data_IF_533888270893
#
_entry.id   IF_533888270893
#
_cell.length_a   1.000
_cell.length_b   1.000
_cell.length_c   1.000
_cell.angle_alpha   90.00
_cell.angle_beta   90.00
_cell.angle_gamma   90.00
#
_symmetry.space_group_name_H-M   'P 1'
#
loop_
_entity.id
_entity.type
_entity.pdbx_description
1 polymer ?
#
# COMPACT_ATOMS: atom_id res chain seq x y z
N UNK A 1 -5.26 13.95 -12.43
CA UNK A 1 -6.45 13.04 -13.61
C UNK A 1 -5.94 11.12 -12.92
N UNK A 2 -6.76 10.63 -12.88
CA UNK A 2 -6.53 9.23 -12.35
C UNK A 2 -6.41 8.23 -13.55
N UNK A 3 -5.20 7.94 -13.55
CA UNK A 3 -4.30 6.56 -13.88
C UNK A 3 -5.18 5.94 -14.35
N UNK A 4 -6.30 4.86 -15.11
CA UNK A 4 -6.08 4.06 -15.14
C UNK A 4 -5.15 2.80 -14.71
N UNK A 5 -5.08 2.09 -13.80
CA UNK A 5 -4.77 0.78 -12.69
C UNK A 5 -4.22 0.37 -14.09
N UNK A 6 -2.94 -0.60 -14.07
CA UNK A 6 -2.61 -1.38 -15.09
C UNK A 6 -3.12 -2.78 -14.85
N UNK A 7 -3.61 -3.17 -13.48
CA UNK A 7 -4.11 -4.32 -13.34
C UNK A 7 -5.62 -3.98 -12.67
N UNK A 8 -6.47 -4.65 -12.74
CA UNK A 8 -7.81 -5.04 -12.85
C UNK A 8 -8.01 -5.42 -10.86
N UNK A 9 -7.01 -6.06 -10.24
CA UNK A 9 -6.23 -6.41 -9.18
C UNK A 9 -5.55 -5.69 -8.26
N UNK A 10 -5.47 -6.36 -6.69
CA UNK A 10 -4.63 -5.78 -5.94
C UNK A 10 -4.36 -7.21 -5.28
N UNK A 11 -3.04 -7.32 -4.61
CA UNK A 11 -3.14 -8.17 -3.74
C UNK A 11 -3.30 -7.29 -1.81
N UNK A 12 -3.90 -7.94 -1.72
CA UNK A 12 -4.70 -7.24 -0.40
C UNK A 12 -3.78 -7.71 1.14
N UNK A 13 -3.75 -6.84 2.15
CA UNK A 13 -3.29 -7.60 3.38
C UNK A 13 -4.04 -8.92 3.36
N UNK A 14 -2.61 -9.93 3.95
CA UNK A 14 -2.94 -10.88 4.24
C UNK A 14 -2.68 -11.60 5.75
N UNK A 15 -3.34 -11.48 6.79
CA UNK A 15 -2.52 -11.44 8.13
C UNK A 15 -1.68 -10.52 8.11
N UNK A 16 -0.59 -10.69 9.28
CA UNK A 16 0.79 -9.75 10.05
C UNK A 16 1.92 -9.97 9.08
N UNK A 17 2.05 -11.07 8.43
CA UNK A 17 3.27 -11.52 7.75
C UNK A 17 3.74 -12.30 5.81
N UNK A 18 2.29 -12.49 5.56
CA UNK A 18 1.84 -13.16 4.95
C UNK A 18 2.30 -12.86 2.93
N UNK A 19 1.90 -11.24 3.12
CA UNK A 19 2.20 -10.48 2.06
C UNK A 19 3.33 -9.47 2.54
N UNK A 20 4.05 -9.56 3.22
CA UNK A 20 5.06 -8.05 4.00
C UNK A 20 5.97 -8.01 2.87
N UNK A 21 6.30 -9.33 1.66
CA UNK A 21 7.28 -8.70 0.57
C UNK A 21 6.67 -8.75 -0.33
N UNK A 22 5.47 -9.10 -0.78
CA UNK A 22 4.82 -9.38 -1.95
C UNK A 22 5.00 -7.68 -2.87
N UNK A 23 5.88 -6.41 -2.19
CA UNK A 23 5.85 -5.17 -3.23
C UNK A 23 7.17 -5.65 -3.93
N UNK A 24 8.24 -6.45 -3.40
CA UNK A 24 9.41 -6.95 -3.33
C UNK A 24 9.56 -7.77 -4.60
N UNK A 25 8.35 -8.54 -4.58
CA UNK A 25 8.33 -9.71 -5.52
C UNK A 25 7.89 -9.80 -6.54
N UNK A 26 6.29 -8.61 -6.68
CA UNK A 26 5.28 -8.35 -7.92
C UNK A 26 5.52 -7.05 -8.82
N UNK A 27 6.23 -5.75 -7.72
CA UNK A 27 5.41 -4.53 -8.39
C UNK A 27 6.35 -4.25 -9.20
N UNK A 28 7.66 -4.99 -9.74
CA UNK A 28 8.11 -4.34 -10.99
C UNK A 28 7.08 -4.70 -12.08
N UNK A 29 6.08 -5.84 -12.30
CA UNK A 29 5.07 -6.28 -12.87
C UNK A 29 3.91 -5.47 -12.74
N UNK A 30 4.25 -3.97 -12.00
CA UNK A 30 3.14 -2.88 -12.25
C UNK A 30 1.70 -3.65 -11.39
N UNK A 31 1.91 -4.48 -10.56
CA UNK A 31 1.11 -5.14 -9.55
C UNK A 31 0.99 -4.61 -7.75
N UNK A 32 0.21 -3.91 -7.56
CA UNK A 32 -0.12 -3.37 -6.37
C UNK A 32 -0.69 -4.23 -5.47
N UNK A 33 0.14 -4.39 -4.19
CA UNK A 33 0.34 -5.48 -2.76
C UNK A 33 0.15 -4.31 -1.80
N UNK A 34 -0.01 -4.71 -0.56
CA UNK A 34 -0.22 -4.00 0.66
C UNK A 34 0.49 -4.66 1.79
N UNK A 35 1.09 -3.83 2.30
CA UNK A 35 2.26 -4.36 3.51
C UNK A 35 1.66 -4.29 4.86
N UNK A 36 1.03 -5.21 6.06
CA UNK A 36 0.70 -4.86 7.13
C UNK A 36 1.73 -4.38 7.86
N UNK A 37 1.77 -3.14 9.07
CA UNK A 37 3.30 -2.33 9.31
C UNK A 37 3.09 -2.38 10.38
N UNK A 38 1.93 -3.21 11.44
CA UNK A 38 1.35 -2.89 13.04
C UNK A 38 2.68 -3.59 13.27
N UNK A 39 3.20 -4.38 13.08
CA UNK A 39 4.56 -5.77 13.94
C UNK A 39 6.07 -4.94 13.85
N UNK A 40 6.64 -4.20 14.19
CA UNK A 40 7.83 -3.90 14.00
C UNK A 40 8.71 -4.69 13.86
N UNK A 41 8.87 -5.93 14.76
CA UNK A 41 9.60 -6.89 15.04
C UNK A 41 10.28 -7.92 13.76
N UNK A 42 8.77 -8.06 13.44
CA UNK A 42 8.62 -8.69 12.14
C UNK A 42 8.83 -8.10 10.83
N UNK A 43 9.13 -7.09 10.63
CA UNK A 43 9.64 -5.80 9.90
C UNK A 43 10.80 -5.89 9.76
N UNK A 44 11.36 -5.44 11.01
CA UNK A 44 13.08 -5.37 11.50
C UNK A 44 13.87 -6.57 11.21
N UNK A 45 13.37 -8.28 11.55
CA UNK A 45 13.57 -9.16 10.95
C UNK A 45 13.82 -9.37 9.03
N UNK A 46 12.53 -8.81 8.48
CA UNK A 46 12.39 -8.88 7.29
C UNK A 46 13.86 -8.03 6.54
N UNK A 47 13.64 -6.88 7.15
CA UNK A 47 14.67 -5.66 6.53
C UNK A 47 15.99 -6.44 6.79
N UNK A 48 16.48 -6.76 7.87
CA UNK A 48 17.94 -7.69 8.03
C UNK A 48 18.17 -8.73 6.90
N UNK A 49 16.88 -9.54 6.66
CA UNK A 49 17.18 -10.67 5.70
C UNK A 49 17.10 -10.16 4.20
N UNK A 50 16.55 -8.78 3.77
CA UNK A 50 16.44 -8.39 3.01
C UNK A 50 17.35 -7.49 2.04
N UNK A 51 18.67 -6.81 3.41
CA UNK A 51 19.49 -5.54 3.67
C UNK A 51 20.44 -6.80 3.03
N UNK A 52 20.49 -7.92 3.38
CA UNK A 52 21.88 -8.57 3.74
C UNK A 52 21.80 -9.84 1.75
N UNK A 53 20.37 -9.89 1.46
CA UNK A 53 19.98 -10.49 0.15
C UNK A 53 20.30 -9.49 -1.07
N UNK A 54 19.83 -7.95 -0.96
CA UNK A 54 20.61 -7.35 -1.79
C UNK A 54 22.02 -6.48 -1.25
N UNK A 55 22.36 -6.77 -0.56
CA UNK A 55 23.71 -6.37 0.05
C UNK A 55 23.63 -4.22 0.17
N UNK A 56 22.71 -3.76 0.90
CA UNK A 56 22.42 -2.69 1.46
C UNK A 56 22.64 -2.49 2.61
N UNK A 57 22.66 -0.66 2.96
CA UNK A 57 23.42 -0.57 4.06
C UNK A 57 22.03 0.25 5.21
N UNK A 58 20.90 -0.69 5.28
CA UNK A 58 20.42 -0.11 6.37
C UNK A 58 20.98 -0.92 7.83
N UNK A 59 21.09 -0.29 8.66
CA UNK A 59 21.74 -0.56 9.85
C UNK A 59 20.33 -1.44 10.74
N UNK A 60 20.45 -2.08 11.53
CA UNK A 60 19.66 -2.81 12.79
C UNK A 60 19.27 -1.64 13.55
N UNK A 61 18.05 -1.74 14.10
CA UNK A 61 17.33 -0.45 14.72
C UNK A 61 16.81 -1.66 16.12
N UNK A 62 17.71 -1.02 16.78
CA UNK A 62 17.38 -1.36 18.53
C UNK A 62 16.50 -1.25 19.11
N UNK A 63 15.62 -1.61 20.46
CA UNK A 63 14.48 -1.27 21.09
C UNK A 63 14.63 0.00 22.36
N UNK A 64 15.90 -0.36 21.80
CA UNK A 64 16.33 0.71 23.09
C UNK A 64 16.73 2.35 22.52
N UNK A 65 16.59 2.20 21.29
CA UNK A 65 16.32 3.51 20.25
C UNK A 65 15.00 4.26 20.51
N UNK A 66 15.21 5.48 20.72
CA UNK A 66 13.84 6.12 21.34
C UNK A 66 13.34 6.03 19.67
N UNK A 67 11.93 6.11 20.02
CA UNK A 67 10.90 6.00 18.92
C UNK A 67 11.36 4.82 17.66
N UNK A 68 12.26 3.62 18.27
CA UNK A 68 12.47 2.52 17.40
C UNK A 68 11.07 1.66 16.40
N UNK A 69 9.99 1.82 16.84
CA UNK A 69 8.90 1.37 16.20
C UNK A 69 8.67 1.74 15.10
N UNK A 70 8.11 3.33 15.04
CA UNK A 70 8.10 3.82 13.73
C UNK A 70 9.68 4.21 12.79
N UNK A 71 10.75 3.90 13.51
CA UNK A 71 12.11 4.55 12.87
C UNK A 71 12.09 3.12 12.01
N UNK A 72 11.61 1.51 12.34
CA UNK A 72 11.64 0.33 11.68
C UNK A 72 10.83 0.23 10.94
N UNK A 73 9.93 0.81 11.06
CA UNK A 73 8.79 0.61 9.80
C UNK A 73 9.29 1.52 8.44
N UNK A 74 9.87 3.17 9.15
CA UNK A 74 10.22 4.02 8.40
C UNK A 74 11.53 2.74 7.45
N UNK A 75 12.44 2.41 8.35
CA UNK A 75 13.56 2.58 7.19
C UNK A 75 13.07 0.67 6.50
N UNK A 76 12.37 0.28 6.92
CA UNK A 76 12.13 -0.82 6.47
C UNK A 76 10.75 -0.65 4.94
N UNK A 77 9.94 0.39 4.74
CA UNK A 77 9.15 0.55 4.06
C UNK A 77 10.24 1.46 2.93
N UNK A 78 11.27 2.09 3.35
CA UNK A 78 12.30 2.98 2.47
C UNK A 78 13.08 1.77 1.68
N UNK A 79 13.60 0.75 2.22
CA UNK A 79 14.55 -0.42 1.58
C UNK A 79 13.37 -1.31 0.72
N UNK A 80 11.93 -1.01 0.82
CA UNK A 80 11.20 -1.99 0.13
C UNK A 80 10.94 -1.11 -1.09
N UNK A 81 11.15 0.36 -1.18
CA UNK A 81 11.03 0.91 -2.12
C UNK A 81 12.29 0.80 -2.96
N UNK A 82 13.45 1.35 -2.65
CA UNK A 82 14.89 1.00 -2.92
C UNK A 82 14.57 -0.57 -3.99
N UNK A 83 14.57 -1.76 -3.29
CA UNK A 83 14.48 -2.72 -3.65
C UNK A 83 13.72 -2.67 -4.76
N UNK A 84 12.35 -2.46 -5.12
CA UNK A 84 10.98 -2.16 -5.76
C UNK A 84 11.67 -1.03 -6.97
N UNK A 85 12.59 -0.47 -6.85
CA UNK A 85 12.82 0.82 -7.89
C UNK A 85 14.41 -0.14 -8.73
N UNK A 86 15.02 -0.67 -8.19
CA UNK A 86 16.46 -1.42 -8.35
C UNK A 86 15.88 -2.39 -9.99
N UNK A 87 15.10 -3.41 -9.21
CA UNK A 87 13.96 -4.19 -9.52
C UNK A 87 13.21 -3.87 -10.64
N UNK A 88 12.58 -2.78 -10.98
CA UNK A 88 12.02 -2.01 -11.84
C UNK A 88 12.68 -1.68 -13.15
N UNK A 89 13.59 -1.01 -12.60
CA UNK A 89 15.01 -0.36 -13.46
C UNK A 89 15.46 -1.74 -14.39
N UNK A 90 15.52 -2.53 -13.88
CA UNK A 90 15.87 -3.71 -14.61
C UNK A 90 15.08 -4.60 -14.74
N UNK A 91 14.04 -4.98 -14.59
CA UNK A 91 12.71 -5.37 -15.52
C UNK A 91 12.49 -4.39 -16.74
N UNK A 92 12.61 -3.23 -16.57
CA UNK A 92 12.62 -2.26 -18.02
C UNK A 92 13.78 -2.42 -18.59
N UNK A 93 14.54 -2.88 -18.58
CA UNK A 93 15.95 -3.07 -19.56
C UNK A 93 15.74 -4.62 -20.08
N UNK A 94 15.43 -5.32 -19.41
CA UNK A 94 15.10 -6.94 -19.97
C UNK A 94 13.73 -6.96 -20.68
N UNK A 95 12.62 -6.09 -20.61
CA UNK A 95 11.82 -6.51 -21.68
C UNK A 95 11.91 -5.62 -22.88
N UNK A 96 12.95 -4.77 -22.84
CA UNK A 96 13.02 -4.16 -24.02
C UNK A 96 14.60 -4.97 -24.80
N UNK A 97 15.45 -5.10 -24.29
CA UNK A 97 16.38 -5.82 -24.53
C UNK A 97 16.33 -7.58 -25.01
N UNK A 98 14.92 -8.12 -24.41
CA UNK A 98 14.61 -9.62 -24.93
C UNK A 98 13.41 -10.01 -25.12
N UNK A 99 12.73 -10.19 -26.34
CA UNK A 99 11.92 -10.56 -27.15
C UNK A 99 10.92 -11.51 -26.14
N UNK A 100 11.66 -12.53 -25.43
CA UNK A 100 10.72 -13.38 -24.93
C UNK A 100 9.89 -13.12 -23.40
N UNK A 101 10.72 -12.14 -22.59
CA UNK A 101 10.46 -11.59 -21.40
C UNK A 101 9.76 -10.59 -22.29
N UNK A 102 9.64 -9.89 -22.95
CA UNK A 102 8.41 -9.00 -23.21
C UNK A 102 6.97 -9.82 -23.91
N UNK A 103 7.19 -10.87 -24.08
CA UNK A 103 6.23 -11.74 -24.92
C UNK A 103 5.18 -11.91 -23.59
N UNK A 104 6.22 -12.78 -22.47
CA UNK A 104 5.22 -13.15 -21.36
C UNK A 104 5.30 -11.73 -20.32
N UNK A 105 5.75 -10.91 -20.38
CA UNK A 105 4.90 -9.60 -19.69
C UNK A 105 3.76 -9.09 -20.37
N UNK A 106 3.66 -8.98 -21.76
CA UNK A 106 2.36 -8.76 -22.16
C UNK A 106 0.97 -9.76 -22.47
N UNK A 107 1.85 -11.15 -22.03
CA UNK A 107 0.87 -12.64 -21.80
C UNK A 107 -0.30 -11.99 -20.11
N UNK A 108 0.39 -11.83 -18.93
CA UNK A 108 0.59 -11.14 -18.19
C UNK A 108 -0.71 -9.95 -17.90
N UNK A 109 -0.67 -9.23 -18.98
CA UNK A 109 -1.44 -8.26 -18.46
C UNK A 109 -2.53 -8.26 -19.02
N UNK A 110 -3.47 -7.83 -18.34
CA UNK A 110 -5.11 -7.49 -18.43
C UNK A 110 -5.90 -7.05 -20.06
N UNK A 111 -6.66 -8.14 -20.95
CA UNK A 111 -6.82 -7.65 -22.23
C UNK A 111 -7.62 -6.38 -21.69
N UNK A 112 -8.02 -5.43 -21.28
CA UNK A 112 -8.85 -4.44 -20.84
C UNK A 112 -7.24 -3.27 -20.68
N UNK A 113 -6.38 -3.35 -20.59
CA UNK A 113 -4.99 -2.60 -20.80
C UNK A 113 -4.63 -1.96 -22.13
N UNK A 114 -4.70 -0.86 -22.16
CA UNK A 114 -4.05 0.13 -23.04
C UNK A 114 -2.61 -0.47 -23.36
N UNK A 115 -1.81 -0.87 -21.96
CA UNK A 115 -0.32 -0.69 -22.37
C UNK A 115 -0.02 -2.00 -22.75
N UNK A 116 -0.90 -3.09 -22.85
CA UNK A 116 -1.19 -4.53 -23.45
C UNK A 116 -1.48 -4.03 -25.25
N UNK A 117 -2.23 -3.04 -25.58
CA UNK A 117 -2.97 -2.80 -26.68
C UNK A 117 -1.21 -2.27 -27.32
N UNK A 118 -0.78 -0.79 -27.04
CA UNK A 118 0.59 -0.88 -26.98
C UNK A 118 1.21 -1.03 -27.60
N UNK A 119 2.03 -2.05 -26.72
CA UNK A 119 2.94 -3.26 -26.83
C UNK A 119 2.97 -4.02 -27.63
N UNK A 120 1.65 -4.75 -27.80
CA UNK A 120 1.13 -5.45 -28.98
C UNK A 120 1.38 -4.79 -30.24
N UNK A 121 1.01 -3.93 -30.26
CA UNK A 121 1.00 -3.02 -31.61
C UNK A 121 2.71 -2.54 -31.82
N UNK A 122 3.35 -2.37 -31.46
CA UNK A 122 4.81 -2.29 -31.26
C UNK A 122 5.40 -3.02 -31.32
N UNK A 123 4.93 -4.32 -31.03
CA UNK A 123 5.77 -5.80 -31.52
C UNK A 123 5.24 -6.10 -32.98
N UNK A 124 4.31 -5.71 -33.50
CA UNK A 124 3.93 -6.34 -34.74
C UNK A 124 4.69 -5.38 -36.04
N UNK A 125 5.02 -3.97 -35.59
CA UNK A 125 5.56 -3.29 -36.34
C UNK A 125 7.11 -3.57 -36.58
N UNK A 126 7.66 -3.88 -37.97
CA UNK A 126 8.55 -4.27 -38.17
C UNK A 126 10.12 -3.51 -37.91
N UNK A 127 9.80 -2.36 -38.32
CA UNK A 127 10.72 -1.11 -38.21
C UNK A 127 11.12 -0.17 -37.68
N UNK A 128 11.09 -0.64 -36.04
CA UNK A 128 11.31 0.14 -35.26
C UNK A 128 11.73 0.00 -33.78
N UNK A 129 11.89 -1.90 -33.57
CA UNK A 129 11.42 -2.78 -32.53
C UNK A 129 12.16 -1.81 -31.04
N UNK A 130 13.51 -1.71 -31.20
CA UNK A 130 13.96 -1.11 -30.10
C UNK A 130 13.82 0.53 -29.60
N UNK A 131 13.98 1.27 -30.23
CA UNK A 131 13.71 2.74 -29.57
C UNK A 131 12.67 3.02 -28.69
N UNK A 132 11.78 2.70 -30.10
CA UNK A 132 9.67 2.66 -29.70
C UNK A 132 9.99 2.11 -28.73
N UNK A 133 9.86 0.86 -28.55
CA UNK A 133 9.39 -0.34 -27.05
C UNK A 133 9.90 0.64 -25.53
N UNK A 134 10.92 0.53 -26.03
CA UNK A 134 12.31 1.47 -24.54
C UNK A 134 10.98 3.08 -24.57
N UNK A 135 11.11 3.83 -25.32
CA UNK A 135 10.28 5.27 -24.81
C UNK A 135 8.96 4.45 -24.20
N UNK A 136 8.02 3.57 -24.64
CA UNK A 136 6.63 3.46 -24.87
C UNK A 136 6.56 3.03 -23.22
N UNK A 137 7.61 1.80 -22.96
CA UNK A 137 8.24 1.14 -21.47
C UNK A 137 7.83 2.44 -20.75
N UNK A 138 9.08 3.31 -20.89
CA UNK A 138 9.32 4.85 -19.51
C UNK A 138 8.32 5.29 -19.74
N UNK A 139 7.30 5.83 -20.64
CA UNK A 139 6.71 6.82 -20.51
C UNK A 139 5.21 6.54 -19.82
N UNK A 140 5.13 4.56 -19.95
CA UNK A 140 3.51 4.00 -20.00
C UNK A 140 3.01 3.51 -18.56
N UNK A 141 4.91 2.51 -18.05
CA UNK A 141 5.31 1.56 -17.15
C UNK A 141 5.79 2.04 -16.32
N UNK A 142 4.48 2.41 -14.97
CA UNK A 142 4.57 2.30 -13.44
C UNK A 142 5.12 0.86 -12.58
N UNK A 143 5.64 1.00 -11.48
CA UNK A 143 5.70 -0.15 -10.73
C UNK A 143 4.57 -0.35 -9.75
N UNK A 144 4.16 -1.43 -9.58
CA UNK A 144 3.22 -1.58 -8.55
C UNK A 144 3.39 -0.68 -7.49
N UNK A 145 2.06 -0.29 -6.47
CA UNK A 145 2.40 0.42 -4.92
C UNK A 145 2.44 -0.59 -3.90
N UNK A 146 2.99 0.27 -3.36
CA UNK A 146 3.37 -0.19 -1.66
C UNK A 146 2.62 0.46 -0.97
N UNK A 147 1.19 -0.53 -1.08
CA UNK A 147 0.46 0.30 0.12
C UNK A 147 0.94 -0.05 1.08
N UNK A 148 0.10 0.21 2.68
CA UNK A 148 0.62 -0.21 3.60
C UNK A 148 -1.26 -0.40 4.77
N UNK A 149 -0.87 -1.49 5.20
CA UNK A 149 -2.35 -1.35 6.33
C UNK A 149 -2.04 -1.54 7.61
N UNK A 150 -2.75 -0.56 8.25
CA UNK A 150 -2.97 -0.27 10.02
C UNK A 150 -4.48 -0.54 10.61
N UNK A 151 -4.19 -1.45 11.00
CA UNK A 151 -5.47 -2.36 11.69
C UNK A 151 -6.09 -1.21 13.22
N UNK A 152 -7.02 -0.17 12.95
CA UNK A 152 -7.01 0.77 13.81
C UNK A 152 -7.52 0.28 15.48
N UNK A 153 -7.85 -0.73 15.54
CA UNK A 153 -8.71 -1.44 16.74
C UNK A 153 -7.37 -1.99 17.74
N UNK A 154 -6.25 -2.16 17.06
CA UNK A 154 -5.43 -3.21 18.08
C UNK A 154 -4.42 -2.01 18.20
N UNK A 155 -4.57 -1.24 19.04
CA UNK A 155 -3.29 0.26 19.31
C UNK A 155 -3.31 -0.39 20.63
N UNK A 156 -2.25 -1.12 20.85
CA UNK A 156 -1.60 -1.51 22.20
C UNK A 156 -1.11 -0.40 22.82
N UNK A 157 -0.99 0.34 23.97
CA UNK A 157 -0.33 1.10 24.99
C UNK A 157 1.21 0.06 25.42
N UNK A 158 2.21 1.31 24.89
CA UNK A 158 3.25 1.11 25.05
C UNK A 158 4.14 1.85 26.60
N UNK A 159 5.17 0.97 27.12
CA UNK A 159 5.85 1.54 28.63
C UNK A 159 6.78 1.47 28.56
N UNK A 160 7.69 1.98 29.21
CA UNK A 160 8.84 2.70 29.50
C UNK A 160 9.37 2.62 31.03
N UNK A 161 10.15 1.65 31.36
CA UNK A 161 10.15 1.39 32.80
C UNK A 161 8.96 1.44 33.90
N UNK A 162 8.07 1.01 33.03
CA UNK A 162 6.77 0.55 34.12
C UNK A 162 6.00 1.84 33.47
N UNK A 163 6.09 3.08 33.20
CA UNK A 163 5.45 4.41 32.61
C UNK A 163 4.85 3.88 31.27
N UNK A 164 3.61 4.32 31.48
CA UNK A 164 2.57 4.59 29.91
C UNK A 164 3.11 5.77 29.47
N UNK A 165 3.74 5.52 28.09
CA UNK A 165 3.93 6.42 26.87
C UNK A 165 2.96 7.39 26.23
N UNK A 166 3.22 8.70 25.84
CA UNK A 166 2.04 8.99 25.24
C UNK A 166 1.47 8.42 24.23
N UNK A 167 -0.16 8.64 23.73
CA UNK A 167 -0.34 7.70 22.48
C UNK A 167 0.36 7.79 21.43
N UNK A 168 1.02 8.71 20.95
CA UNK A 168 1.78 8.82 19.46
C UNK A 168 3.04 7.59 19.63
N UNK A 169 3.02 6.52 20.96
CA UNK A 169 3.85 5.67 20.69
C UNK A 169 3.32 4.32 20.86
N UNK A 170 2.04 4.52 21.26
CA UNK A 170 1.03 3.12 20.47
C UNK A 170 0.97 2.61 19.21
N UNK A 171 1.16 1.17 19.02
CA UNK A 171 1.23 0.49 17.78
C UNK A 171 1.43 1.08 16.60
N UNK A 172 -0.45 1.45 16.19
CA UNK A 172 -1.27 2.26 15.22
C UNK A 172 -0.86 3.57 14.94
N UNK A 173 -0.08 4.39 15.93
CA UNK A 173 0.10 5.43 16.10
C UNK A 173 1.70 5.75 15.39
N UNK A 174 2.75 5.00 15.89
CA UNK A 174 3.78 4.72 15.98
C UNK A 174 3.95 4.00 13.89
N UNK A 175 2.71 3.34 13.61
CA UNK A 175 2.69 2.68 12.28
C UNK A 175 2.77 3.42 11.47
N UNK A 176 1.63 4.35 11.80
CA UNK A 176 0.78 5.88 10.81
C UNK A 176 2.21 6.79 11.07
N UNK A 177 3.25 7.05 11.94
CA UNK A 177 3.95 7.72 11.89
C UNK A 177 5.49 7.51 10.96
N UNK A 178 5.35 5.89 11.34
CA UNK A 178 6.74 5.66 10.40
C UNK A 178 6.15 5.63 9.14
N UNK A 179 5.02 5.24 8.72
CA UNK A 179 4.57 5.25 7.19
C UNK A 179 4.68 6.89 6.59
N UNK A 180 4.11 7.79 7.20
CA UNK A 180 4.23 9.21 7.14
C UNK A 180 5.57 9.81 6.75
N UNK A 181 6.51 9.25 7.72
CA UNK A 181 8.17 9.91 7.30
C UNK A 181 8.44 8.58 6.29
N UNK A 182 8.37 7.74 5.75
CA UNK A 182 8.66 7.13 4.61
C UNK A 182 8.58 7.55 3.51
N UNK A 183 9.82 7.93 2.83
CA UNK A 183 9.93 8.21 0.91
C UNK A 183 8.69 7.59 0.12
N UNK A 184 7.71 6.76 0.40
CA UNK A 184 6.69 6.35 -0.18
C UNK A 184 5.79 7.11 -0.97
N UNK A 185 4.96 7.06 -1.82
CA UNK A 185 3.99 7.90 -2.10
C UNK A 185 2.65 6.66 -2.36
N UNK A 186 2.77 6.30 -1.76
CA UNK A 186 1.45 5.35 -1.75
C UNK A 186 0.39 5.66 -0.20
N UNK A 187 -1.04 4.60 -0.50
CA UNK A 187 -1.84 4.60 0.05
C UNK A 187 -1.90 3.60 1.52
N UNK A 188 -2.60 4.66 2.57
CA UNK A 188 -2.91 3.75 3.67
C UNK A 188 -4.17 3.26 3.95
N UNK A 189 -4.38 1.94 4.03
CA UNK A 189 -5.34 1.35 4.54
C UNK A 189 -5.39 1.16 5.78
N UNK A 190 -6.67 2.12 5.99
CA UNK A 190 -7.17 1.83 7.67
C UNK A 190 -8.26 0.51 7.69
N UNK A 191 -7.83 -0.33 8.82
CA UNK A 191 -8.88 -1.49 8.61
C UNK A 191 -8.99 -1.67 10.17
N UNK A 192 -10.50 -2.45 10.54
CA UNK A 192 -10.81 -2.96 11.92
C UNK A 192 -11.73 -2.27 12.45
N UNK A 193 -11.81 -1.12 11.78
CA UNK A 193 -12.97 0.15 12.43
C UNK A 193 -12.37 1.17 12.61
N UNK A 194 -12.85 2.10 13.49
CA UNK A 194 -12.38 3.75 13.61
C UNK A 194 -11.70 3.86 14.76
N UNK A 195 -10.90 4.29 15.00
CA UNK A 195 -9.62 5.21 16.04
C UNK A 195 -10.31 6.46 15.74
N UNK A 196 -10.65 7.05 16.17
CA UNK A 196 -10.77 8.83 17.05
C UNK A 196 -9.65 9.57 16.86
N UNK A 197 -8.54 8.99 17.67
CA UNK A 197 -7.14 9.66 17.95
C UNK A 197 -6.13 9.91 17.09
N UNK A 198 -6.11 8.51 16.92
CA UNK A 198 -5.21 7.81 15.22
C UNK A 198 -5.83 8.74 14.22
N UNK A 199 -7.02 8.55 13.84
CA UNK A 199 -7.29 9.89 12.64
C UNK A 199 -7.34 11.38 12.94
N UNK A 200 -7.06 11.43 14.10
CA UNK A 200 -6.77 13.47 14.75
C UNK A 200 -5.19 13.34 14.14
N UNK A 201 -4.42 12.07 14.51
CA UNK A 201 -2.97 12.16 14.56
C UNK A 201 -2.37 11.97 12.68
N UNK A 202 -3.34 12.28 12.32
CA UNK A 202 -2.90 11.70 10.88
C UNK A 202 -3.04 13.85 10.50
N UNK A 203 -3.55 14.60 10.95
CA UNK A 203 -3.65 16.12 11.02
C UNK A 203 -2.40 16.46 10.97
N UNK A 204 -1.00 16.24 11.83
CA UNK A 204 -0.08 16.28 11.97
C UNK A 204 1.10 16.36 10.91
N UNK A 205 0.89 15.34 9.72
CA UNK A 205 1.51 15.29 8.79
C UNK A 205 0.82 15.59 7.47
N UNK A 206 1.98 16.98 6.90
CA UNK A 206 1.65 17.56 5.95
C UNK A 206 0.95 16.33 4.30
N UNK A 207 1.56 15.22 4.18
CA UNK A 207 1.90 14.16 2.83
C UNK A 207 0.75 13.77 2.97
N UNK A 208 -0.30 13.98 3.70
CA UNK A 208 -1.97 13.93 3.45
C UNK A 208 -2.93 14.61 3.07
N UNK A 209 -2.32 15.92 2.80
CA UNK A 209 -2.86 16.90 2.38
C UNK A 209 -2.60 17.27 0.99
N UNK A 210 -3.27 17.83 0.14
CA UNK A 210 -2.84 17.73 -1.61
C UNK A 210 -1.92 19.13 -1.47
N UNK A 211 -1.12 19.26 -2.66
CA UNK A 211 -0.22 19.57 -2.80
C UNK A 211 -0.67 20.96 -3.56
N UNK A 212 0.26 21.49 -3.86
CA UNK A 212 -0.21 23.23 -4.82
C UNK A 212 -0.65 22.51 -6.27
N UNK A 213 -0.05 21.37 -6.34
CA UNK A 213 -1.01 20.71 -8.19
C UNK A 213 -2.24 20.02 -7.43
N UNK A 214 -2.45 19.70 -6.48
CA UNK A 214 -3.65 18.53 -6.01
C UNK A 214 -3.22 17.45 -5.80
N UNK A 215 -1.89 16.97 -6.10
CA UNK A 215 -1.68 15.61 -5.77
C UNK A 215 -1.55 15.22 -4.21
N UNK A 216 -1.82 14.12 -4.08
CA UNK A 216 -1.87 13.63 -2.57
C UNK A 216 -0.37 12.61 -2.85
N UNK A 217 0.30 12.86 -1.85
CA UNK A 217 1.54 11.79 -1.65
C UNK A 217 1.22 10.87 -0.98
N UNK A 218 0.15 10.77 -0.02
CA UNK A 218 -0.01 9.68 1.02
C UNK A 218 -1.59 9.01 0.65
N UNK A 219 -2.56 8.52 0.63
CA UNK A 219 -3.52 8.34 0.15
C UNK A 219 -4.16 7.53 1.42
N UNK A 220 -5.47 7.78 1.99
CA UNK A 220 -6.17 7.06 2.76
C UNK A 220 -7.06 6.39 1.72
N UNK A 221 -7.13 5.38 2.26
CA UNK A 221 -7.86 3.94 1.66
C UNK A 221 -9.05 3.60 3.21
N UNK A 222 -10.31 3.76 3.15
CA UNK A 222 -11.32 3.42 4.54
C UNK A 222 -11.71 2.24 4.11
N UNK A 223 -11.44 0.88 4.41
CA UNK A 223 -11.97 -0.17 4.74
C UNK A 223 -13.24 -0.20 5.52
N UNK A 224 -14.51 -0.89 5.04
CA UNK A 224 -15.79 -0.72 5.35
C UNK A 224 -16.81 -1.58 5.83
N UNK A 225 -17.31 -1.84 6.91
CA UNK A 225 -18.56 -3.17 6.53
C UNK A 225 -20.19 -3.37 5.79
N UNK A 226 -20.17 -1.53 6.31
CA UNK A 226 -21.67 -1.11 5.97
C UNK A 226 -21.57 0.43 5.45
N UNK A 227 -22.85 0.95 5.59
CA UNK A 227 -22.34 2.08 4.66
C UNK A 227 -22.70 3.50 5.85
N UNK A 228 -22.94 3.04 6.87
CA UNK A 228 -23.30 3.90 8.32
C UNK A 228 -21.81 4.16 8.77
N UNK A 229 -20.95 3.25 8.81
CA UNK A 229 -19.52 3.02 9.14
C UNK A 229 -18.93 3.64 8.32
N UNK A 230 -19.22 3.56 6.53
CA UNK A 230 -18.65 4.93 6.10
C UNK A 230 -18.45 5.78 6.16
N UNK A 231 -19.94 6.35 5.89
CA UNK A 231 -20.57 8.12 6.59
C UNK A 231 -19.70 8.52 7.55
N UNK A 232 -19.94 7.93 9.05
CA UNK A 232 -19.01 8.12 9.92
C UNK A 232 -17.78 8.48 9.94
N UNK A 233 -16.81 7.30 9.47
CA UNK A 233 -15.67 7.99 9.19
C UNK A 233 -14.76 8.85 8.30
N UNK A 234 -15.97 8.95 7.10
CA UNK A 234 -15.89 9.67 6.30
C UNK A 234 -15.80 11.29 6.25
N UNK A 235 -16.85 11.58 6.92
CA UNK A 235 -17.16 13.06 7.38
C UNK A 235 -16.41 13.23 8.56
N UNK A 236 -15.81 12.26 9.63
CA UNK A 236 -14.73 12.45 10.87
C UNK A 236 -13.60 12.97 9.96
N UNK A 237 -13.06 12.25 8.99
CA UNK A 237 -12.04 12.78 7.98
C UNK A 237 -12.14 14.00 7.80
N UNK A 238 -13.16 14.37 6.67
CA UNK A 238 -13.41 15.65 6.02
C UNK A 238 -13.26 16.27 6.76
N UNK A 239 -14.21 16.14 8.63
CA UNK A 239 -14.04 17.44 8.83
C UNK A 239 -12.30 18.10 9.53
N UNK A 240 -11.71 17.31 9.12
CA UNK A 240 -10.41 17.29 9.36
C UNK A 240 -9.32 17.64 8.37
N UNK A 241 -9.85 18.14 7.20
CA UNK A 241 -9.40 18.13 5.76
C UNK A 241 -8.94 17.08 5.00
N UNK A 242 -8.76 16.26 5.67
CA UNK A 242 -7.96 14.54 5.29
C UNK A 242 -9.04 13.95 4.23
N UNK A 243 -8.59 13.97 2.86
CA UNK A 243 -9.47 13.14 2.20
C UNK A 243 -9.57 11.58 2.14
N UNK A 244 -10.18 10.95 2.36
CA UNK A 244 -10.49 9.66 1.22
C UNK A 244 -10.39 9.12 0.24
N UNK A 245 -9.51 8.76 -0.57
CA UNK A 245 -9.50 8.68 -1.45
C UNK A 245 -10.13 7.27 -2.27
N UNK A 246 -10.18 6.39 -1.29
CA UNK A 246 -11.20 4.82 -2.04
C UNK A 246 -11.88 4.48 -0.74
N UNK A 247 -12.99 3.52 -0.58
CA UNK A 247 -13.37 3.13 -0.18
C UNK A 247 -13.61 1.64 -0.47
N UNK A 248 -12.83 0.80 0.96
CA UNK A 248 -12.86 -0.79 0.26
C UNK A 248 -13.98 -1.55 0.88
N UNK A 249 -15.31 -1.57 0.18
CA UNK A 249 -16.48 -2.65 0.96
C UNK A 249 -15.75 -3.98 1.16
N UNK A 250 -15.97 -4.42 2.48
CA UNK A 250 -15.83 -5.87 2.96
C UNK A 250 -16.89 -6.56 3.39
N UNK A 251 -17.20 -8.16 3.62
CA UNK A 251 -17.50 -8.92 4.34
C UNK A 251 -17.06 -9.09 5.77
N UNK A 252 -17.71 -8.44 6.95
CA UNK A 252 -17.14 -9.35 7.97
C UNK A 252 -17.09 -10.79 8.25
N UNK A 253 -17.65 -11.31 7.11
CA UNK A 253 -17.12 -12.63 7.21
C UNK A 253 -15.80 -13.41 6.99
N UNK A 254 -15.46 -12.93 6.32
CA UNK A 254 -13.77 -13.55 5.46
C UNK A 254 -12.49 -12.61 6.13
N UNK A 255 -12.39 -12.57 7.52
CA UNK A 255 -11.33 -12.03 7.91
C UNK A 255 -10.14 -13.00 8.67
N UNK A 256 -10.02 -14.17 7.74
CA UNK A 256 -8.85 -14.64 7.46
C UNK A 256 -8.70 -15.53 8.82
N UNK A 257 -9.70 -15.60 9.67
CA UNK A 257 -9.61 -17.01 11.00
C UNK A 257 -10.24 -16.27 11.86
N UNK A 258 -9.92 -15.03 12.56
CA UNK A 258 -11.08 -14.27 13.52
C UNK A 258 -12.49 -14.90 13.67
N UNK A 259 -12.81 -15.09 14.81
CA UNK A 259 -13.82 -15.68 14.95
C UNK A 259 -14.95 -14.03 14.53
N UNK A 260 -16.05 -14.81 14.08
CA UNK A 260 -17.30 -13.89 13.66
C UNK A 260 -17.60 -12.44 14.79
N UNK A 261 -16.96 -11.60 14.70
CA UNK A 261 -17.37 -10.49 15.56
C UNK A 261 -18.90 -10.25 15.17
N UNK A 262 -19.98 -10.36 14.48
CA UNK A 262 -21.14 -9.93 14.04
C UNK A 262 -21.47 -11.36 13.32
N UNK A 263 -23.03 -11.61 12.90
CA UNK A 263 -23.78 -12.61 12.49
C UNK A 263 -23.74 -12.39 11.13
N UNK A 264 -22.88 -11.98 10.56
CA UNK A 264 -21.49 -11.66 9.06
C UNK A 264 -22.63 -11.30 8.02
N UNK A 265 -23.00 -10.23 7.49
CA UNK A 265 -23.02 -10.21 5.96
C UNK A 265 -22.76 -10.59 5.28
N UNK A 266 -23.23 -11.46 4.14
CA UNK A 266 -22.65 -11.33 2.83
C UNK A 266 -22.58 -9.78 2.31
N UNK A 267 -21.33 -9.76 1.12
CA UNK A 267 -21.17 -8.95 0.31
C UNK A 267 -22.38 -8.21 -0.41
N UNK A 268 -23.04 -9.09 -1.19
CA UNK A 268 -24.14 -8.63 -1.98
C UNK A 268 -25.02 -7.85 -1.33
N UNK A 269 -25.43 -8.15 0.14
CA UNK A 269 -26.47 -7.47 0.94
C UNK A 269 -25.80 -5.83 1.46
N UNK A 270 -24.46 -5.94 1.63
CA UNK A 270 -23.80 -4.68 2.10
C UNK A 270 -23.35 -4.18 0.71
N UNK A 271 -23.10 -4.23 -0.90
CA UNK A 271 -23.13 -3.98 -1.84
C UNK A 271 -24.66 -3.06 -2.28
N UNK A 272 -25.41 -3.92 -2.48
CA UNK A 272 -27.03 -3.10 -2.22
C UNK A 272 -27.17 -2.21 -1.46
N UNK A 273 -26.96 -1.98 -0.11
CA UNK A 273 -27.15 -0.71 0.55
C UNK A 273 -26.54 0.49 0.13
N UNK A 274 -25.06 0.16 -0.29
CA UNK A 274 -24.49 1.17 -0.79
C UNK A 274 -25.13 1.38 -1.97
N UNK A 275 -25.29 0.74 -2.94
CA UNK A 275 -25.84 0.99 -4.10
C UNK A 275 -27.59 1.98 -3.79
N UNK A 276 -28.13 2.02 -3.29
CA UNK A 276 -29.08 2.72 -2.91
C UNK A 276 -29.16 3.94 -1.61
N UNK A 277 -28.16 3.82 -0.91
CA UNK A 277 -28.12 5.11 -0.16
C UNK A 277 -26.68 6.16 -0.50
N UNK A 278 -26.11 5.55 -2.10
CA UNK A 278 -25.04 6.59 -2.27
C UNK A 278 -25.42 8.09 -3.13
N UNK A 279 -27.13 7.36 -3.03
CA UNK A 279 -27.54 8.59 -4.02
C UNK A 279 -27.96 10.29 -2.75
#
# INVERSE_FOLDING_TARGET
MTHKPLHNFHIPVMGLAYTIDSPIRVAQYGISSVISIIDDEILEKMKGFYNKKFNLDYFGISTKTEDYRAKRITAYLDMVDDIVNEKFESFKQEITKNKEALKNFIAILPNTSDLKTGLQNLVSQKDNLGSGIKNFIESNLKPGSIDVNIMTKVDKDNYKKGEQLPVMFNDAHASLRGFAQSKLSSSMVLSAGMNPRLYSYIEEFDDFFPDQNGILKKKIILKVSDFRSAMIQGNFLAKKGLWISEYRIESGLNCGGHAFATEGMLLGPIMEEFKQKKK
#
